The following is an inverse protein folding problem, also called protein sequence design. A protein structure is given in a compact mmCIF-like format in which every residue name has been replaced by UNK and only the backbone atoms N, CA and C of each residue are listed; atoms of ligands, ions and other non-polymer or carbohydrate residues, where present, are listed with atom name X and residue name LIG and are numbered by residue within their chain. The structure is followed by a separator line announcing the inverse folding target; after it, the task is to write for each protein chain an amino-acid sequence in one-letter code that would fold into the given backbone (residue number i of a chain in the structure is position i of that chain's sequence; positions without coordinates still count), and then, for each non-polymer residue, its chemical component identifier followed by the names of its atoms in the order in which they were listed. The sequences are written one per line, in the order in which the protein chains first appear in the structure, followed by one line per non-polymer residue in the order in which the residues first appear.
data_IF_940999583349
#
_entry.id   IF_940999583349
#
_cell.length_a   1.000
_cell.length_b   1.000
_cell.length_c   1.000
_cell.angle_alpha   90.00
_cell.angle_beta   90.00
_cell.angle_gamma   90.00
#
_symmetry.space_group_name_H-M   'P 1'
#
loop_
_entity.id
_entity.type
_entity.pdbx_description
1 polymer ?
#
# COMPACT_ATOMS: atom_id res chain seq x y z
N UNK A 1 -31.17 -27.83 18.41
CA UNK A 1 -30.63 -27.82 16.94
C UNK A 1 -29.34 -26.25 17.03
N UNK A 2 -28.17 -27.00 16.30
CA UNK A 2 -27.57 -26.06 15.90
C UNK A 2 -27.78 -24.95 15.00
N UNK A 3 -27.49 -23.98 15.42
CA UNK A 3 -27.97 -22.46 14.33
C UNK A 3 -26.76 -22.97 13.14
N UNK A 4 -27.65 -22.96 11.73
CA UNK A 4 -26.30 -22.33 10.65
C UNK A 4 -26.14 -21.25 10.55
N UNK A 5 -24.65 -21.34 10.19
CA UNK A 5 -23.89 -19.67 10.63
C UNK A 5 -24.86 -18.94 9.02
N UNK A 6 -25.30 -17.52 8.88
CA UNK A 6 -26.03 -16.93 7.81
C UNK A 6 -25.39 -16.58 6.95
N UNK A 7 -25.41 -16.49 6.05
CA UNK A 7 -25.04 -15.95 4.29
C UNK A 7 -24.27 -14.90 5.08
N UNK A 8 -24.32 -14.01 5.31
CA UNK A 8 -22.85 -12.84 6.13
C UNK A 8 -22.55 -13.30 6.97
N UNK A 9 -21.89 -14.51 8.00
CA UNK A 9 -21.07 -14.89 8.21
C UNK A 9 -20.36 -15.81 7.15
N UNK A 10 -20.39 -16.56 6.38
CA UNK A 10 -20.27 -17.38 5.71
C UNK A 10 -19.31 -16.70 4.65
N UNK A 11 -20.23 -15.73 4.07
CA UNK A 11 -19.36 -14.15 3.07
C UNK A 11 -17.85 -13.58 3.75
N UNK A 12 -18.27 -13.69 5.12
CA UNK A 12 -17.18 -13.16 6.31
C UNK A 12 -15.94 -13.92 6.16
N UNK A 13 -16.25 -15.31 6.57
CA UNK A 13 -15.48 -16.15 6.17
C UNK A 13 -14.75 -16.40 5.51
N UNK A 14 -15.38 -16.44 4.16
CA UNK A 14 -14.89 -16.63 2.76
C UNK A 14 -14.20 -15.24 2.47
N UNK A 15 -14.18 -14.23 3.01
CA UNK A 15 -13.61 -12.96 2.77
C UNK A 15 -12.46 -12.78 2.98
N UNK A 16 -12.21 -13.88 4.42
CA UNK A 16 -10.93 -13.56 4.97
C UNK A 16 -10.46 -15.02 4.58
N UNK A 17 -11.00 -15.98 4.09
CA UNK A 17 -9.53 -16.81 3.67
C UNK A 17 -9.30 -16.15 2.54
N UNK A 18 -10.07 -15.43 1.20
CA UNK A 18 -9.33 -14.77 0.01
C UNK A 18 -8.15 -14.20 0.32
N UNK A 19 -8.49 -12.86 1.07
CA UNK A 19 -7.31 -12.18 1.58
C UNK A 19 -5.85 -12.82 2.51
N UNK A 20 -6.27 -13.98 2.99
CA UNK A 20 -4.78 -14.56 3.12
C UNK A 20 -4.57 -15.76 1.83
N UNK A 21 -5.04 -16.00 1.24
CA UNK A 21 -4.40 -16.41 -0.40
C UNK A 21 -2.93 -16.27 -0.49
N UNK A 22 -2.29 -17.41 -0.94
CA UNK A 22 -0.84 -17.61 -0.75
C UNK A 22 -0.53 -16.89 -2.65
N UNK A 23 0.24 -16.18 -2.60
CA UNK A 23 0.64 -15.57 -3.96
C UNK A 23 0.71 -16.58 -5.39
N UNK A 24 -0.86 -16.07 -5.92
CA UNK A 24 -0.87 -17.24 -6.93
C UNK A 24 -1.83 -18.10 -6.82
N UNK A 25 -2.17 -18.66 -5.75
CA UNK A 25 -3.60 -19.51 -5.52
C UNK A 25 -5.11 -19.16 -4.96
N UNK A 26 -4.78 -17.77 -5.16
CA UNK A 26 -6.25 -16.86 -4.63
C UNK A 26 -7.45 -17.78 -5.52
N UNK A 27 -7.22 -18.40 -6.61
CA UNK A 27 -8.21 -18.82 -7.71
C UNK A 27 -8.83 -20.19 -7.17
N UNK A 28 -7.45 -20.69 -6.95
CA UNK A 28 -8.02 -22.13 -6.09
C UNK A 28 -8.79 -22.49 -4.83
N UNK A 29 -8.39 -21.11 -3.71
CA UNK A 29 -9.07 -20.35 -2.44
C UNK A 29 -10.49 -20.10 -3.04
N UNK A 30 -10.65 -19.34 -4.20
CA UNK A 30 -11.85 -19.18 -4.23
C UNK A 30 -13.03 -19.75 -4.86
N UNK A 31 -12.40 -21.51 -5.54
CA UNK A 31 -13.20 -22.53 -5.47
C UNK A 31 -13.25 -23.35 -3.99
N UNK A 32 -12.65 -23.37 -3.62
CA UNK A 32 -12.19 -23.91 -2.49
C UNK A 32 -13.43 -23.34 -1.49
N UNK A 33 -14.28 -22.25 -1.42
CA UNK A 33 -14.81 -21.37 -0.85
C UNK A 33 -16.24 -21.69 -1.42
N UNK A 34 -16.80 -21.75 -2.72
CA UNK A 34 -17.72 -21.94 -2.77
C UNK A 34 -18.93 -23.18 -2.19
N UNK A 35 -17.98 -24.22 -1.59
CA UNK A 35 -19.32 -25.34 -0.86
C UNK A 35 -19.49 -24.34 0.37
N UNK A 36 -18.65 -23.24 1.27
CA UNK A 36 -18.72 -22.60 2.65
C UNK A 36 -19.89 -21.41 2.06
N UNK A 37 -19.95 -20.96 1.17
CA UNK A 37 -21.15 -20.04 0.87
C UNK A 37 -22.49 -20.28 0.59
N UNK A 38 -22.33 -21.67 -0.40
CA UNK A 38 -23.80 -22.67 -0.61
C UNK A 38 -24.61 -21.92 -2.25
N UNK A 39 -23.99 -20.24 -2.79
CA UNK A 39 -24.72 -19.94 -3.57
C UNK A 39 -23.90 -19.16 -4.25
N UNK A 40 -23.64 -19.87 -5.52
CA UNK A 40 -22.76 -18.71 -6.23
C UNK A 40 -22.81 -17.66 -7.04
N UNK A 41 -24.21 -16.96 -6.77
CA UNK A 41 -24.79 -15.75 -7.16
C UNK A 41 -24.52 -14.38 -6.35
N UNK A 42 -24.41 -15.28 -4.85
CA UNK A 42 -24.24 -14.16 -3.84
C UNK A 42 -22.40 -14.29 -3.72
N UNK A 43 -22.00 -15.38 -4.01
CA UNK A 43 -20.61 -15.46 -3.81
C UNK A 43 -19.74 -14.57 -4.49
N UNK A 44 -19.83 -14.55 -5.82
CA UNK A 44 -19.17 -13.21 -6.97
C UNK A 44 -19.31 -12.26 -6.09
N UNK A 45 -20.58 -11.70 -6.13
CA UNK A 45 -21.02 -10.49 -5.76
C UNK A 45 -20.26 -9.60 -3.79
N UNK A 46 -20.65 -10.87 -3.23
CA UNK A 46 -20.17 -11.10 -2.19
C UNK A 46 -18.53 -10.95 -1.95
N UNK A 47 -17.83 -11.70 -2.54
CA UNK A 47 -16.34 -11.62 -2.05
C UNK A 47 -15.54 -10.52 -3.37
N UNK A 48 -16.36 -9.78 -3.89
CA UNK A 48 -15.66 -8.91 -4.51
C UNK A 48 -15.07 -7.96 -3.88
N UNK A 49 -15.63 -7.15 -2.98
CA UNK A 49 -14.53 -6.71 -2.42
C UNK A 49 -12.83 -6.90 -1.60
N UNK A 50 -13.43 -8.35 -1.02
CA UNK A 50 -12.26 -9.09 -1.09
C UNK A 50 -10.98 -9.34 -1.68
N UNK A 51 -11.53 -9.83 -2.98
CA UNK A 51 -10.72 -9.52 -4.40
C UNK A 51 -10.59 -8.23 -4.95
N UNK A 52 -10.90 -7.31 -4.41
CA UNK A 52 -10.61 -5.94 -4.67
C UNK A 52 -9.69 -5.59 -3.71
N UNK A 53 -9.65 -5.71 -2.55
CA UNK A 53 -8.36 -5.72 -1.52
C UNK A 53 -7.07 -6.29 -2.38
N UNK A 54 -7.23 -7.72 -2.07
CA UNK A 54 -6.10 -8.69 -2.23
C UNK A 54 -5.45 -8.07 -3.58
N UNK A 55 -6.26 -8.30 -4.87
CA UNK A 55 -5.48 -7.86 -6.07
C UNK A 55 -4.69 -6.19 -5.82
N UNK A 56 -5.16 -5.50 -4.97
CA UNK A 56 -4.34 -3.68 -5.01
C UNK A 56 -3.49 -4.04 -4.07
N UNK A 57 -3.49 -4.59 -2.73
CA UNK A 57 -2.37 -5.57 -1.87
C UNK A 57 -1.58 -6.01 -2.47
N UNK A 58 -1.69 -7.04 -3.34
CA UNK A 58 -1.12 -8.34 -3.95
C UNK A 58 -0.18 -7.42 -5.23
N UNK A 59 -0.68 -6.53 -5.58
CA UNK A 59 0.45 -5.76 -6.75
C UNK A 59 -0.14 -6.69 -8.09
N UNK A 60 -1.32 -6.89 -8.28
CA UNK A 60 -1.67 -7.56 -9.35
C UNK A 60 -1.72 -7.13 -10.85
N UNK A 61 -1.22 -8.36 -11.73
CA UNK A 61 -0.68 -7.75 -13.01
C UNK A 61 -1.58 -8.17 -14.12
N UNK A 62 -1.97 -6.90 -15.02
CA UNK A 62 -2.98 -7.16 -16.01
C UNK A 62 -2.27 -6.68 -17.61
N UNK A 63 -2.36 -7.71 -18.73
CA UNK A 63 -1.98 -7.41 -20.05
C UNK A 63 -2.87 -6.46 -20.81
N UNK A 64 -2.17 -5.61 -21.19
CA UNK A 64 -2.91 -4.36 -21.70
C UNK A 64 -2.85 -4.32 -23.31
N UNK A 65 -3.48 -4.15 -24.40
CA UNK A 65 -3.27 -4.03 -25.96
C UNK A 65 -1.86 -3.62 -26.66
N UNK A 66 -1.34 -4.13 -26.97
CA UNK A 66 -0.07 -3.39 -27.34
C UNK A 66 1.35 -2.76 -26.42
N UNK A 67 0.71 -2.97 -25.24
CA UNK A 67 2.01 -2.83 -24.28
C UNK A 67 3.32 -3.93 -23.98
N UNK A 68 3.87 -3.69 -23.72
CA UNK A 68 5.30 -4.77 -23.16
C UNK A 68 5.62 -5.46 -21.86
N UNK A 69 4.38 -4.70 -21.06
CA UNK A 69 4.64 -4.67 -19.91
C UNK A 69 3.56 -4.74 -19.11
N UNK A 70 3.09 -5.60 -18.51
CA UNK A 70 1.72 -5.71 -17.85
C UNK A 70 1.37 -4.61 -16.47
N UNK A 71 -0.17 -3.87 -16.82
CA UNK A 71 -0.36 -2.85 -15.53
C UNK A 71 -0.31 -3.39 -14.58
N UNK A 72 0.06 -2.37 -13.60
CA UNK A 72 -0.03 -2.98 -11.74
C UNK A 72 -1.36 -2.07 -11.72
N UNK A 73 -1.48 -3.04 -10.54
CA UNK A 73 -3.10 -2.63 -9.90
C UNK A 73 -2.00 -2.19 -8.23
N UNK A 74 -2.31 -1.36 -8.15
CA UNK A 74 -2.38 -0.68 -6.73
C UNK A 74 -2.50 0.47 -6.47
N UNK A 75 -2.72 1.03 -5.18
CA UNK A 75 -2.87 2.18 -4.87
C UNK A 75 -3.07 3.37 -5.64
N UNK A 76 -2.05 3.87 -6.29
CA UNK A 76 -1.57 4.77 -6.86
C UNK A 76 -1.49 4.77 -8.68
N UNK A 77 -1.71 3.63 -8.84
CA UNK A 77 -2.75 3.53 -10.18
C UNK A 77 -3.78 4.17 -9.74
N UNK A 78 -5.03 4.34 -9.18
CA UNK A 78 -6.69 4.96 -9.30
C UNK A 78 -6.28 6.11 -9.65
N UNK A 79 -7.26 6.22 -10.41
CA UNK A 79 -7.43 7.86 -11.20
C UNK A 79 -8.43 8.66 -10.25
N UNK A 80 -9.24 8.08 -9.92
CA UNK A 80 -9.93 8.94 -8.94
C UNK A 80 -10.62 7.67 -7.53
N UNK A 81 -10.15 8.20 -6.46
CA UNK A 81 -10.46 7.61 -5.41
C UNK A 81 -12.06 7.82 -4.72
N UNK A 82 -12.95 8.52 -5.40
CA UNK A 82 -13.91 9.46 -4.66
C UNK A 82 -15.14 8.14 -5.90
N UNK A 83 -14.59 7.91 -7.15
CA UNK A 83 -15.35 7.83 -8.01
C UNK A 83 -15.93 6.10 -7.83
N UNK A 84 -16.90 5.93 -7.85
CA UNK A 84 -17.42 4.05 -8.42
C UNK A 84 -16.60 3.74 -9.35
N UNK A 85 -16.54 4.13 -10.48
CA UNK A 85 -15.18 3.26 -11.49
C UNK A 85 -14.09 3.05 -10.73
N UNK A 86 -13.77 1.43 -10.91
CA UNK A 86 -12.46 0.82 -11.13
C UNK A 86 -11.35 1.13 -11.97
N UNK A 87 -11.25 2.77 -12.11
CA UNK A 87 -10.34 3.20 -13.09
C UNK A 87 -8.62 3.13 -13.04
N UNK A 88 -7.88 2.99 -13.32
CA UNK A 88 -6.46 2.75 -13.19
C UNK A 88 -6.05 3.64 -14.58
N UNK A 89 -4.77 4.15 -14.03
CA UNK A 89 -3.47 4.78 -14.97
C UNK A 89 -2.61 3.66 -14.84
N UNK A 90 -1.93 3.69 -16.31
CA UNK A 90 -0.42 2.50 -16.80
C UNK A 90 0.31 4.30 -17.18
N UNK A 91 1.00 4.40 -16.46
CA UNK A 91 2.86 5.40 -16.95
C UNK A 91 3.34 4.62 -18.29
N UNK A 92 3.27 3.44 -18.38
CA UNK A 92 3.83 2.42 -19.57
C UNK A 92 3.40 2.93 -20.87
N UNK A 93 2.37 2.57 -21.03
CA UNK A 93 1.26 2.63 -22.10
C UNK A 93 0.99 4.16 -21.93
N UNK A 94 0.48 4.59 -21.35
CA UNK A 94 0.03 6.37 -21.29
C UNK A 94 -1.47 6.46 -21.70
N UNK A 95 -1.94 5.12 -20.60
CA UNK A 95 -3.38 4.97 -20.80
C UNK A 95 -4.26 4.94 -19.49
N UNK A 96 -5.60 5.44 -19.17
CA UNK A 96 -6.15 5.01 -18.40
C UNK A 96 -7.07 3.61 -18.62
N UNK A 97 -7.90 2.62 -17.76
CA UNK A 97 -8.35 1.50 -18.11
C UNK A 97 -9.39 1.24 -16.72
N UNK A 98 -10.38 0.66 -17.17
CA UNK A 98 -11.38 -0.26 -16.59
C UNK A 98 -10.71 -1.76 -15.61
N UNK A 99 -10.67 -2.05 -14.90
CA UNK A 99 -10.38 -3.11 -14.06
C UNK A 99 -11.70 -4.13 -13.82
N UNK A 100 -11.76 -5.38 -14.08
CA UNK A 100 -12.84 -6.53 -13.40
C UNK A 100 -11.77 -7.04 -12.43
N UNK A 101 -11.75 -7.05 -10.83
CA UNK A 101 -11.29 -8.04 -9.79
C UNK A 101 -11.68 -9.10 -9.91
N UNK A 102 -12.74 -9.65 -10.50
CA UNK A 102 -13.24 -10.87 -10.78
C UNK A 102 -12.36 -11.26 -11.42
N UNK A 103 -12.50 -10.91 -12.92
CA UNK A 103 -11.94 -11.65 -14.15
C UNK A 103 -10.36 -11.17 -14.62
N UNK A 104 -9.87 -10.44 -13.83
CA UNK A 104 -8.57 -9.94 -13.94
C UNK A 104 -8.23 -9.30 -15.38
N UNK A 105 -8.86 -8.45 -15.51
CA UNK A 105 -9.12 -8.09 -17.13
C UNK A 105 -9.44 -6.79 -17.25
N UNK A 106 -8.66 -5.97 -17.89
CA UNK A 106 -8.47 -4.37 -18.71
C UNK A 106 -9.64 -4.07 -19.38
N UNK A 107 -10.31 -3.32 -19.79
CA UNK A 107 -11.23 -2.81 -20.42
C UNK A 107 -11.52 -1.56 -20.53
N UNK A 108 -12.11 -0.76 -21.77
CA UNK A 108 -12.15 0.91 -21.91
C UNK A 108 -10.77 1.46 -21.42
N UNK A 109 -10.06 1.59 -22.88
CA UNK A 109 -8.59 2.06 -22.56
C UNK A 109 -8.72 3.24 -23.14
N UNK A 110 -8.50 4.62 -22.50
CA UNK A 110 -8.44 5.41 -22.97
C UNK A 110 -7.09 6.37 -22.36
N UNK A 111 -6.69 7.26 -23.77
CA UNK A 111 -5.42 7.69 -23.75
C UNK A 111 -5.30 8.64 -21.89
N UNK A 112 -4.16 8.60 -21.99
CA UNK A 112 -3.84 9.86 -21.14
C UNK A 112 -2.60 10.35 -21.31
N UNK A 113 -2.79 11.64 -20.53
CA UNK A 113 -1.55 13.33 -20.93
C UNK A 113 -1.49 13.45 -19.58
N UNK A 114 -0.02 13.39 -18.97
CA UNK A 114 0.93 13.77 -17.63
C UNK A 114 0.45 15.56 -17.41
N UNK A 115 -0.19 15.40 -16.32
CA UNK A 115 -0.48 16.98 -16.44
C UNK A 115 0.46 17.76 -16.17
N UNK A 116 2.02 17.27 -15.67
CA UNK A 116 3.09 18.15 -15.60
C UNK A 116 3.95 17.58 -16.01
N UNK A 117 4.56 17.95 -17.07
CA UNK A 117 5.45 17.64 -18.12
C UNK A 117 7.27 17.75 -17.41
N UNK A 118 7.45 18.16 -16.03
CA UNK A 118 8.97 18.35 -15.99
C UNK A 118 8.76 16.99 -14.69
N UNK A 119 7.42 16.50 -14.12
CA UNK A 119 7.07 15.95 -13.07
C UNK A 119 7.29 14.42 -14.37
N UNK A 120 6.40 14.33 -15.42
CA UNK A 120 6.13 12.94 -15.89
C UNK A 120 8.11 12.79 -16.69
N UNK A 121 8.94 13.84 -17.17
CA UNK A 121 10.30 13.40 -16.86
C UNK A 121 10.98 13.17 -15.79
N UNK A 122 11.04 14.02 -14.86
CA UNK A 122 11.57 13.28 -13.86
C UNK A 122 11.31 11.27 -13.24
N UNK A 123 9.73 11.29 -13.87
CA UNK A 123 9.01 10.16 -13.65
C UNK A 123 9.78 8.92 -14.32
N UNK A 124 10.17 9.55 -15.63
CA UNK A 124 10.34 8.64 -16.63
C UNK A 124 12.18 8.40 -16.93
N UNK A 125 12.68 9.21 -16.09
CA UNK A 125 14.04 9.15 -15.91
C UNK A 125 14.46 7.90 -14.65
N UNK A 126 13.14 8.17 -12.86
CA UNK A 126 13.11 6.82 -12.19
C UNK A 126 13.09 5.80 -12.85
N UNK A 127 11.80 5.66 -13.63
CA UNK A 127 11.34 4.65 -14.13
C UNK A 127 12.59 3.76 -15.12
N UNK A 128 13.05 4.41 -16.21
CA UNK A 128 14.65 4.01 -16.97
C UNK A 128 16.06 3.59 -15.77
N UNK A 129 16.26 4.35 -14.96
CA UNK A 129 17.01 3.79 -13.64
C UNK A 129 16.16 2.55 -13.10
N UNK A 130 15.20 2.39 -13.06
CA UNK A 130 14.49 0.99 -12.22
C UNK A 130 14.87 0.65 -12.99
N UNK A 131 14.25 -0.09 -14.74
CA UNK A 131 14.35 -1.07 -15.43
C UNK A 131 16.08 -1.74 -15.45
N UNK A 132 16.87 -0.85 -15.50
CA UNK A 132 18.52 -0.44 -15.62
C UNK A 132 19.07 -1.62 -14.20
N UNK A 133 18.49 -1.28 -13.31
CA UNK A 133 18.44 -2.03 -11.81
C UNK A 133 17.56 -3.33 -11.60
N UNK A 134 16.50 -3.47 -12.14
CA UNK A 134 15.68 -4.44 -12.00
C UNK A 134 15.70 -5.72 -13.06
N UNK A 135 16.43 -5.37 -14.30
CA UNK A 135 16.59 -6.76 -15.57
C UNK A 135 17.82 -7.24 -15.34
N UNK A 136 18.53 -6.75 -14.39
CA UNK A 136 19.96 -7.56 -13.62
C UNK A 136 20.01 -8.48 -12.34
N UNK A 137 18.67 -8.17 -11.39
CA UNK A 137 18.30 -8.70 -10.13
C UNK A 137 17.48 -9.76 -10.15
N UNK A 138 16.35 -9.34 -11.08
CA UNK A 138 14.88 -9.95 -10.89
C UNK A 138 14.70 -10.72 -12.23
N UNK A 139 14.58 -11.96 -12.64
CA UNK A 139 14.27 -12.95 -13.64
C UNK A 139 13.03 -12.38 -14.32
N UNK A 140 11.77 -12.31 -13.60
CA UNK A 140 10.09 -12.05 -13.73
C UNK A 140 10.07 -11.13 -12.69
N UNK A 141 10.54 -9.65 -13.03
CA UNK A 141 9.97 -8.32 -12.05
C UNK A 141 8.82 -7.18 -12.83
N UNK A 142 8.16 -6.98 -12.61
CA UNK A 142 7.39 -5.99 -13.03
C UNK A 142 7.05 -4.61 -11.84
N UNK A 143 7.28 -3.45 -12.90
CA UNK A 143 7.91 -2.22 -11.81
C UNK A 143 7.17 -0.86 -12.51
N UNK A 144 6.48 -0.04 -12.14
CA UNK A 144 6.09 1.26 -12.36
C UNK A 144 6.07 2.54 -11.62
N UNK A 145 6.59 3.49 -11.60
CA UNK A 145 6.76 5.05 -11.03
C UNK A 145 5.63 6.01 -11.17
N UNK A 146 4.69 5.67 -10.74
CA UNK A 146 3.38 6.67 -10.21
C UNK A 146 4.34 8.53 -9.81
N UNK A 147 3.51 9.55 -10.63
CA UNK A 147 3.67 11.19 -10.13
C UNK A 147 2.93 11.23 -8.93
N UNK A 148 3.12 11.25 -7.92
CA UNK A 148 2.21 11.70 -6.56
C UNK A 148 1.96 13.49 -7.08
N UNK A 149 0.86 13.68 -7.02
CA UNK A 149 0.04 14.97 -6.85
C UNK A 149 0.13 15.87 -5.63
N UNK A 150 0.38 17.49 -5.34
CA UNK A 150 0.59 17.72 -4.19
C UNK A 150 -0.37 17.54 -2.87
N UNK A 151 -1.67 17.42 -3.24
CA UNK A 151 -2.93 17.04 -3.05
C UNK A 151 -3.17 15.65 -1.98
N UNK A 152 -2.26 14.57 -2.59
CA UNK A 152 -2.78 12.78 -2.28
C UNK A 152 -1.61 12.73 -0.96
N UNK A 153 -1.99 13.41 -0.09
CA UNK A 153 -1.00 13.18 1.02
C UNK A 153 -2.05 12.17 1.90
N UNK A 154 -2.03 10.88 1.61
CA UNK A 154 -2.56 9.57 2.06
C UNK A 154 -2.42 9.86 4.01
N UNK A 155 -3.09 9.86 4.41
CA UNK A 155 -2.35 9.88 6.10
C UNK A 155 -1.89 8.89 6.77
N UNK A 156 -0.82 8.60 6.87
CA UNK A 156 -0.47 7.45 7.89
C UNK A 156 -1.14 7.09 9.27
N UNK A 157 -2.15 6.52 9.53
CA UNK A 157 -2.56 6.36 11.04
C UNK A 157 -1.23 5.90 11.46
N UNK A 158 -1.30 6.37 12.78
CA UNK A 158 -0.40 5.57 13.69
C UNK A 158 -1.99 5.01 14.80
N UNK A 159 -1.21 4.12 15.33
CA UNK A 159 -1.64 3.66 16.14
C UNK A 159 -2.36 4.52 17.47
N UNK A 160 -3.77 4.87 17.63
CA UNK A 160 -3.86 5.33 18.97
C UNK A 160 -4.01 5.38 20.16
N UNK A 161 -2.83 5.73 20.85
CA UNK A 161 -3.20 4.62 22.11
C UNK A 161 -4.48 5.55 22.90
N UNK A 162 -4.75 4.24 24.18
CA UNK A 162 -5.76 4.24 24.51
C UNK A 162 -5.79 5.82 25.67
N UNK A 163 -6.84 6.90 25.65
CA UNK A 163 -7.14 7.96 26.58
C UNK A 163 -6.88 7.44 27.92
N UNK A 164 -6.70 8.39 28.67
CA UNK A 164 -6.52 8.16 30.14
C UNK A 164 -7.12 8.71 30.63
N UNK A 165 -8.31 8.19 31.80
CA UNK A 165 -9.08 8.90 32.73
C UNK A 165 -8.84 10.40 33.03
N UNK A 166 -9.10 11.56 32.93
CA UNK A 166 -8.83 12.42 33.97
C UNK A 166 -10.64 12.88 34.68
N UNK A 167 -10.33 13.50 35.73
CA UNK A 167 -11.20 13.31 36.64
C UNK A 167 -11.20 14.24 37.74
N UNK A 168 -11.62 15.74 37.62
CA UNK A 168 -11.68 16.51 38.51
C UNK A 168 -12.86 17.65 38.05
N UNK A 169 -14.20 17.70 38.74
CA UNK A 169 -15.12 18.49 39.13
C UNK A 169 -14.97 20.33 38.86
N UNK A 170 -15.85 20.91 38.39
CA UNK A 170 -16.43 22.20 38.26
C UNK A 170 -17.28 22.41 39.63
N UNK A 171 -17.28 23.74 40.14
CA UNK A 171 -18.42 24.65 39.58
C UNK A 171 -17.86 25.69 40.54
N UNK A 172 -18.92 27.35 40.80
CA UNK A 172 -19.77 27.62 40.07
C UNK A 172 -19.63 29.18 39.37
N UNK A 173 -20.61 30.18 38.90
CA UNK A 173 -20.44 31.51 38.27
C UNK A 173 -20.87 32.73 39.02
N UNK A 174 -21.55 33.57 38.35
CA UNK A 174 -21.01 34.91 38.71
C UNK A 174 -22.34 36.18 39.08
N UNK A 175 -22.20 37.40 39.36
CA UNK A 175 -21.86 38.56 38.18
C UNK A 175 -21.51 40.02 38.44
N UNK A 176 -21.70 41.00 38.19
CA UNK A 176 -22.67 41.80 37.06
C UNK A 176 -21.88 42.92 36.44
N UNK A 177 -22.43 44.24 35.85
CA UNK A 177 -22.17 45.03 34.67
C UNK A 177 -22.23 46.48 35.37
N UNK A 178 -21.66 47.50 34.93
CA UNK A 178 -22.13 49.07 34.76
C UNK A 178 -21.07 49.57 33.29
N UNK A 179 -21.90 50.25 32.52
CA UNK A 179 -21.90 51.73 32.57
C UNK A 179 -21.08 52.88 32.79
N UNK A 180 -21.52 54.49 32.69
CA UNK A 180 -21.75 54.91 31.28
C UNK A 180 -21.11 56.46 31.29
N UNK A 181 -21.00 57.38 30.24
CA UNK A 181 -21.81 57.52 29.30
C UNK A 181 -21.20 57.55 27.84
N UNK A 182 -20.35 58.77 27.22
CA UNK A 182 -20.89 60.41 26.95
C UNK A 182 -20.82 60.92 25.84
N UNK A 183 -21.36 61.83 25.18
CA UNK A 183 -21.93 62.11 23.57
C UNK A 183 -20.88 62.95 23.01
N UNK A 184 -21.68 64.34 21.93
CA UNK A 184 -20.85 65.33 21.00
C UNK A 184 -20.81 66.26 21.12
N UNK A 185 -20.70 67.85 19.96
CA UNK A 185 -21.24 67.96 19.30
C UNK A 185 -20.45 68.79 18.05
N UNK A 186 -20.98 69.17 16.55
CA UNK A 186 -21.96 68.92 15.74
C UNK A 186 -21.61 70.03 14.20
N UNK A 187 -22.07 70.27 13.73
CA UNK A 187 -22.31 71.43 12.71
C UNK A 187 -21.58 71.06 11.22
N UNK A 188 -22.53 71.84 9.98
CA UNK A 188 -23.67 72.14 9.43
C UNK A 188 -23.41 72.28 7.70
N UNK A 189 -24.57 71.69 6.75
CA UNK A 189 -24.51 72.36 5.61
C UNK A 189 -24.95 73.69 5.10
N UNK A 190 -25.35 73.91 4.07
CA UNK A 190 -25.50 73.21 2.22
C UNK A 190 -25.39 73.92 1.34
N UNK A 191 -25.55 73.87 0.16
CA UNK A 191 -25.96 73.02 -1.40
C UNK A 191 -25.75 74.03 -2.20
N UNK A 192 -25.71 73.29 -3.60
CA UNK A 192 -25.75 73.64 -5.03
C UNK A 192 -26.43 72.40 -5.73
N UNK A 193 -27.10 72.36 -6.71
CA UNK A 193 -27.36 71.23 -7.96
C UNK A 193 -26.82 71.89 -9.36
N UNK A 194 -26.10 70.70 -10.28
CA UNK A 194 -26.27 70.66 -11.61
C UNK A 194 -26.02 69.53 -11.85
N UNK A 195 -26.27 69.37 -13.34
CA UNK A 195 -26.57 67.90 -13.77
C UNK A 195 -25.69 67.60 -15.57
N UNK A 196 -25.91 66.39 -15.89
CA UNK A 196 -24.58 65.95 -16.65
C UNK A 196 -24.86 66.18 -18.20
N UNK A 197 -23.85 65.73 -19.62
CA UNK A 197 -23.12 64.17 -19.05
C UNK A 197 -21.77 63.93 -20.04
N UNK A 198 -21.30 62.92 -19.92
CA UNK A 198 -20.65 61.37 -21.11
C UNK A 198 -19.15 61.38 -20.98
N UNK A 199 -19.36 60.48 -20.82
CA UNK A 199 -18.04 59.33 -21.60
C UNK A 199 -16.31 59.43 -21.66
N UNK A 200 -15.77 58.76 -21.89
CA UNK A 200 -15.40 56.99 -21.53
C UNK A 200 -14.69 56.38 -20.83
N UNK A 201 -15.18 55.22 -20.08
CA UNK A 201 -14.18 54.96 -19.07
C UNK A 201 -12.32 54.05 -19.92
N UNK A 202 -11.40 54.43 -18.75
CA UNK A 202 -10.42 53.30 -18.70
C UNK A 202 -10.34 52.02 -18.57
N UNK A 203 -9.52 51.44 -19.51
CA UNK A 203 -9.07 49.77 -19.05
C UNK A 203 -9.13 49.66 -17.00
N UNK A 204 -9.56 48.16 -17.02
CA UNK A 204 -9.16 48.08 -15.89
C UNK A 204 -7.64 47.73 -15.89
N UNK A 205 -7.32 47.74 -14.71
CA UNK A 205 -5.31 47.06 -14.61
C UNK A 205 -5.78 45.53 -14.02
N UNK A 206 -4.56 44.94 -15.51
CA UNK A 206 -4.15 43.36 -15.52
C UNK A 206 -3.14 42.72 -14.64
N UNK A 207 -3.61 42.97 -13.44
CA UNK A 207 -2.62 41.96 -11.78
C UNK A 207 -3.06 40.89 -12.29
N UNK A 208 -2.23 40.35 -13.05
CA UNK A 208 -1.78 39.16 -13.40
C UNK A 208 -1.23 38.23 -11.92
N UNK A 209 -2.07 37.67 -11.13
CA UNK A 209 -2.08 36.88 -10.05
C UNK A 209 -1.26 35.63 -10.83
N UNK A 210 0.08 35.75 -11.00
CA UNK A 210 0.38 34.59 -11.59
C UNK A 210 0.42 33.21 -9.85
N UNK A 211 -0.55 32.23 -10.37
CA UNK A 211 -0.78 31.12 -9.31
C UNK A 211 0.33 30.31 -9.76
N UNK A 212 1.61 30.26 -8.71
CA UNK A 212 2.17 29.43 -8.63
C UNK A 212 2.07 27.81 -8.50
N UNK A 213 2.21 27.10 -9.88
CA UNK A 213 2.21 26.26 -9.93
C UNK A 213 3.30 25.17 -8.82
N UNK A 214 2.91 24.46 -7.34
CA UNK A 214 3.77 24.20 -6.95
C UNK A 214 3.82 22.38 -7.21
N UNK A 215 5.20 22.39 -8.26
CA UNK A 215 5.31 20.85 -8.39
C UNK A 215 5.66 20.02 -7.43
N UNK A 216 5.22 19.05 -7.51
CA UNK A 216 5.21 17.78 -6.69
C UNK A 216 6.95 17.08 -6.88
N UNK A 217 7.94 16.93 -6.48
CA UNK A 217 8.88 16.44 -6.13
C UNK A 217 8.36 15.01 -5.29
N UNK A 218 7.51 14.58 -5.64
CA UNK A 218 6.92 13.13 -4.83
C UNK A 218 6.28 12.09 -6.06
N UNK A 219 7.23 10.70 -5.35
CA UNK A 219 7.19 9.40 -6.83
C UNK A 219 6.51 8.35 -5.57
N UNK A 220 6.28 7.23 -6.21
CA UNK A 220 5.86 6.28 -5.57
C UNK A 220 6.45 5.43 -6.78
N UNK A 221 7.36 4.21 -6.41
CA UNK A 221 8.25 3.01 -7.23
C UNK A 221 7.50 1.90 -6.17
N UNK A 222 6.75 1.41 -7.19
CA UNK A 222 6.26 -0.11 -7.14
C UNK A 222 7.01 -1.16 -7.68
N UNK A 223 7.57 -2.39 -6.53
CA UNK A 223 7.98 -3.28 -8.22
C UNK A 223 6.96 -4.84 -7.04
N UNK A 224 7.17 -5.37 -8.54
CA UNK A 224 6.81 -7.24 -8.14
C UNK A 224 7.32 -8.44 -8.77
N UNK A 225 8.16 -9.32 -7.98
CA UNK A 225 8.62 -9.98 -8.76
C UNK A 225 8.00 -11.63 -8.15
N UNK A 226 7.20 -12.45 -9.38
CA UNK A 226 6.76 -13.00 -9.43
C UNK A 226 7.42 -14.38 -9.43
N UNK A 227 7.20 -15.63 -9.41
CA UNK A 227 8.17 -16.97 -9.12
C UNK A 227 6.65 -18.16 -8.75
N UNK A 228 6.37 -18.59 -9.58
CA UNK A 228 5.37 -19.67 -8.97
C UNK A 228 5.65 -21.03 -10.17
N UNK A 229 5.50 -22.13 -9.30
CA UNK A 229 5.71 -23.65 -10.30
C UNK A 229 4.95 -24.75 -9.51
N UNK A 230 3.56 -24.54 -9.68
CA UNK A 230 2.25 -25.22 -8.69
C UNK A 230 2.71 -26.77 -8.92
N UNK A 231 3.22 -27.51 -10.18
CA UNK A 231 3.59 -28.76 -10.29
C UNK A 231 5.10 -28.90 -9.75
N UNK A 232 5.50 -28.53 -9.34
CA UNK A 232 6.39 -28.45 -8.24
C UNK A 232 5.95 -28.01 -6.56
N UNK A 233 4.40 -27.90 -6.31
CA UNK A 233 4.23 -27.28 -5.88
C UNK A 233 4.60 -26.64 -4.54
N UNK A 234 5.19 -25.52 -4.89
CA UNK A 234 5.30 -23.81 -4.90
C UNK A 234 5.32 -22.77 -5.58
N UNK A 235 5.49 -21.59 -4.71
CA UNK A 235 4.75 -20.30 -5.37
C UNK A 235 5.75 -19.34 -4.32
N UNK A 236 6.35 -18.15 -5.02
CA UNK A 236 7.50 -17.05 -4.31
C UNK A 236 6.63 -15.87 -5.27
N UNK A 237 6.35 -14.54 -4.59
CA UNK A 237 6.20 -13.32 -4.22
C UNK A 237 7.13 -12.45 -3.47
N UNK A 238 7.81 -11.42 -3.99
CA UNK A 238 8.51 -10.33 -3.78
C UNK A 238 8.13 -9.18 -4.36
N UNK A 239 7.25 -7.89 -3.07
CA UNK A 239 7.06 -6.70 -3.60
C UNK A 239 7.79 -5.57 -2.65
N UNK A 240 8.06 -4.27 -3.37
CA UNK A 240 8.83 -3.35 -3.02
C UNK A 240 7.69 -2.38 -3.39
N UNK A 241 7.74 -1.63 -2.18
CA UNK A 241 6.61 -0.12 -2.24
C UNK A 241 7.59 0.96 -1.69
N UNK A 242 8.23 1.84 -2.45
CA UNK A 242 8.93 3.31 -2.24
C UNK A 242 8.24 4.27 -2.25
N UNK A 243 7.99 5.06 -0.98
CA UNK A 243 7.46 6.66 -0.95
C UNK A 243 8.44 7.44 -1.33
N UNK A 244 8.87 8.13 -2.16
CA UNK A 244 10.21 8.58 -2.49
C UNK A 244 9.96 10.14 -2.58
N UNK A 245 10.61 10.70 -1.66
CA UNK A 245 10.77 12.69 -1.61
C UNK A 245 12.02 13.07 -2.16
N UNK A 246 11.99 13.89 -3.13
CA UNK A 246 13.09 13.78 -4.18
C UNK A 246 13.69 15.73 -3.52
N UNK A 247 12.94 16.23 -2.66
CA UNK A 247 13.07 17.44 -2.36
C UNK A 247 13.38 17.22 -0.60
N UNK A 248 13.49 16.35 0.11
CA UNK A 248 14.03 16.32 1.16
C UNK A 248 15.08 15.11 1.32
N UNK A 249 15.04 14.46 0.23
CA UNK A 249 15.67 13.28 0.40
C UNK A 249 15.62 12.16 0.69
N UNK A 250 14.14 11.82 1.33
CA UNK A 250 13.56 11.00 2.40
C UNK A 250 12.84 9.97 1.33
N UNK A 251 13.01 8.44 1.48
CA UNK A 251 12.89 7.19 0.77
C UNK A 251 12.15 6.57 1.71
N UNK A 252 10.65 6.37 2.06
CA UNK A 252 9.94 5.48 3.06
C UNK A 252 9.84 4.04 2.00
N UNK A 253 10.69 3.05 2.56
CA UNK A 253 10.83 1.86 1.97
C UNK A 253 9.51 0.50 2.78
N UNK A 254 9.03 0.16 1.89
CA UNK A 254 8.09 -1.30 2.42
C UNK A 254 8.60 -2.49 1.31
N UNK A 255 9.47 -3.16 1.91
CA UNK A 255 9.50 -4.88 1.54
C UNK A 255 8.77 -6.10 1.97
N UNK A 256 7.96 -6.62 1.01
CA UNK A 256 7.54 -8.04 1.38
C UNK A 256 7.53 -9.16 0.52
N UNK A 257 8.10 -10.34 1.46
CA UNK A 257 8.42 -11.39 0.94
C UNK A 257 7.67 -12.84 1.12
N UNK A 258 6.68 -13.13 0.35
CA UNK A 258 5.97 -14.25 0.44
C UNK A 258 6.40 -15.83 -0.36
N UNK A 259 6.32 -16.47 0.86
CA UNK A 259 6.23 -18.32 -0.03
C UNK A 259 5.68 -19.48 0.54
N UNK A 260 5.73 -20.13 -0.30
CA UNK A 260 4.44 -20.98 0.21
C UNK A 260 5.18 -22.26 -0.70
N UNK A 261 4.73 -23.51 0.30
CA UNK A 261 5.73 -25.20 -0.17
C UNK A 261 4.57 -26.18 0.31
N UNK A 262 3.92 -26.54 -0.40
CA UNK A 262 2.87 -27.87 -0.03
C UNK A 262 3.04 -29.18 -0.94
N UNK A 263 4.09 -29.35 -0.86
CA UNK A 263 4.35 -31.41 -1.36
C UNK A 263 4.58 -31.55 0.13
N UNK A 264 3.32 -32.87 0.15
CA UNK A 264 3.39 -33.50 1.48
C UNK A 264 3.09 -32.68 2.53
N UNK A 265 2.85 -31.13 2.86
CA UNK A 265 2.56 -30.44 4.05
C UNK A 265 2.21 -29.19 3.53
N UNK A 266 2.31 -27.91 4.79
CA UNK A 266 1.97 -26.60 3.95
C UNK A 266 3.72 -26.20 5.13
N UNK A 267 4.02 -25.14 4.48
CA UNK A 267 4.99 -24.47 5.13
C UNK A 267 5.23 -23.06 4.20
N UNK A 268 4.95 -22.00 5.25
CA UNK A 268 5.30 -20.58 4.74
C UNK A 268 6.38 -19.86 5.25
N UNK A 269 7.20 -18.63 4.37
CA UNK A 269 7.26 -17.33 4.89
C UNK A 269 6.86 -16.49 4.65
N UNK A 270 6.45 -15.51 4.92
CA UNK A 270 5.84 -14.32 5.03
C UNK A 270 6.59 -12.97 6.20
N UNK A 271 7.42 -12.11 5.57
CA UNK A 271 8.48 -11.05 5.81
C UNK A 271 7.95 -9.89 5.27
N UNK A 272 7.86 -8.57 6.28
CA UNK A 272 7.57 -7.67 5.91
C UNK A 272 8.94 -6.90 6.64
N UNK A 273 9.39 -5.51 5.84
CA UNK A 273 10.79 -5.05 6.18
C UNK A 273 10.64 -3.73 6.01
N UNK A 274 10.47 -2.37 6.55
CA UNK A 274 10.38 -1.29 6.63
C UNK A 274 12.35 -0.74 6.34
N UNK A 275 12.70 -0.51 4.86
CA UNK A 275 14.07 0.10 5.01
C UNK A 275 14.04 1.23 5.52
N UNK A 276 14.52 2.08 6.02
CA UNK A 276 15.08 3.06 6.24
C UNK A 276 16.06 3.53 4.78
N UNK A 277 15.83 4.53 3.89
CA UNK A 277 16.57 5.08 2.99
C UNK A 277 16.56 6.55 2.77
N UNK A 278 18.13 7.03 2.61
CA UNK A 278 18.05 8.75 3.03
C UNK A 278 19.29 8.68 1.55
N UNK A 279 18.98 9.87 0.78
CA UNK A 279 19.31 10.85 -0.13
C UNK A 279 19.96 12.27 0.24
N UNK A 280 20.83 12.93 -0.47
CA UNK A 280 21.41 14.08 -0.71
C UNK A 280 19.62 14.67 -1.21
N UNK A 281 19.11 15.69 -0.27
CA UNK A 281 18.07 16.67 -0.64
C UNK A 281 18.49 17.21 -2.41
N UNK A 282 17.38 16.80 -3.05
CA UNK A 282 17.50 16.56 -4.73
C UNK A 282 18.93 16.23 -5.33
N UNK A 283 19.09 14.99 -4.77
CA UNK A 283 19.52 13.78 -5.39
C UNK A 283 18.70 13.40 -6.53
N UNK A 284 19.87 13.21 -7.22
CA UNK A 284 19.27 12.53 -8.77
C UNK A 284 18.64 10.90 -8.82
N UNK A 285 17.90 10.93 -9.70
CA UNK A 285 16.75 9.36 -10.69
C UNK A 285 18.19 8.60 -10.19
N UNK A 286 19.11 8.28 -10.68
CA UNK A 286 20.32 7.47 -10.38
C UNK A 286 20.79 6.93 -9.13
N UNK A 287 20.67 8.18 -8.17
CA UNK A 287 21.52 8.05 -7.26
C UNK A 287 20.02 7.12 -6.33
N UNK A 288 18.71 7.42 -5.78
CA UNK A 288 17.83 7.13 -5.35
C UNK A 288 17.58 5.68 -5.79
N UNK A 289 17.51 5.13 -6.78
CA UNK A 289 17.67 3.88 -7.36
C UNK A 289 18.84 3.08 -6.85
N UNK A 290 19.69 3.31 -7.19
CA UNK A 290 21.27 3.39 -6.23
C UNK A 290 20.99 2.66 -4.79
N UNK A 291 20.74 3.72 -3.87
CA UNK A 291 20.15 3.83 -2.42
C UNK A 291 18.88 2.50 -2.65
N UNK A 292 18.07 2.28 -3.33
CA UNK A 292 17.02 1.29 -2.87
C UNK A 292 18.00 -0.04 -3.78
N UNK A 293 18.47 -0.19 -4.39
CA UNK A 293 19.42 -1.36 -5.06
C UNK A 293 20.29 -2.01 -3.83
N UNK A 294 20.69 -0.65 -3.15
CA UNK A 294 21.60 -1.35 -1.97
C UNK A 294 20.92 -1.98 -0.88
N UNK A 295 19.81 -0.93 -0.29
CA UNK A 295 18.79 -1.81 0.28
C UNK A 295 18.33 -3.08 0.14
N UNK A 296 17.55 -3.21 -0.93
CA UNK A 296 16.88 -4.41 -1.42
C UNK A 296 18.57 -5.38 -1.25
N UNK A 297 19.40 -5.72 -1.82
CA UNK A 297 20.54 -6.39 -1.44
C UNK A 297 21.05 -6.82 -0.46
N UNK A 298 20.84 -5.60 0.91
CA UNK A 298 21.39 -5.76 2.14
C UNK A 298 20.27 -6.53 3.10
N UNK A 299 19.11 -6.51 2.45
CA UNK A 299 17.90 -6.97 3.17
C UNK A 299 17.65 -8.44 2.50
N UNK A 300 17.98 -8.72 1.42
CA UNK A 300 18.69 -10.32 1.19
C UNK A 300 19.52 -10.80 1.57
N UNK A 301 20.47 -10.16 1.49
CA UNK A 301 21.45 -10.86 2.16
C UNK A 301 21.02 -11.15 3.85
N UNK A 302 20.88 -10.76 4.39
CA UNK A 302 20.64 -10.16 5.99
C UNK A 302 19.06 -11.62 6.50
N UNK A 303 18.30 -11.69 5.15
CA UNK A 303 17.38 -13.02 4.61
C UNK A 303 17.97 -14.58 4.69
N UNK A 304 18.61 -14.12 3.63
CA UNK A 304 19.74 -15.42 3.36
C UNK A 304 20.40 -15.89 5.03
N UNK A 305 21.22 -14.97 5.62
CA UNK A 305 21.86 -14.94 6.90
C UNK A 305 20.83 -16.17 8.05
N UNK A 306 19.87 -15.32 8.02
CA UNK A 306 18.67 -15.49 9.14
C UNK A 306 18.58 -17.18 8.65
N UNK A 307 18.22 -17.25 7.58
CA UNK A 307 17.69 -18.34 7.43
C UNK A 307 18.82 -19.52 7.70
N UNK A 308 20.01 -19.48 7.31
CA UNK A 308 21.02 -20.22 7.98
C UNK A 308 21.25 -20.72 9.71
N UNK A 309 20.95 -19.40 10.28
CA UNK A 309 21.25 -19.42 11.68
C UNK A 309 19.73 -20.02 12.74
N UNK A 310 19.09 -19.82 11.70
CA UNK A 310 17.39 -20.77 11.98
C UNK A 310 17.42 -22.33 12.29
N UNK A 311 18.41 -22.18 10.53
CA UNK A 311 18.03 -24.09 10.37
C UNK A 311 19.88 -24.73 11.53
N UNK A 312 20.89 -23.95 11.63
CA UNK A 312 21.69 -24.45 12.86
C UNK A 312 21.76 -24.37 14.06
N UNK A 313 20.94 -24.02 14.18
CA UNK A 313 20.67 -22.87 16.08
C UNK A 313 19.36 -23.47 16.40
N UNK A 314 18.30 -22.19 15.78
CA UNK A 314 16.97 -22.94 16.45
C UNK A 314 16.05 -24.00 16.30
N UNK A 315 16.54 -24.55 15.54
CA UNK A 315 15.49 -25.59 14.92
C UNK A 315 16.00 -26.74 16.06
N UNK A 316 17.31 -26.66 16.25
CA UNK A 316 18.01 -27.69 16.89
C UNK A 316 17.59 -27.81 18.25
N UNK A 317 17.52 -26.49 19.19
CA UNK A 317 16.84 -26.17 20.41
C UNK A 317 15.44 -27.03 20.38
N UNK A 318 14.51 -26.75 19.60
CA UNK A 318 12.85 -27.03 19.51
C UNK A 318 13.14 -28.65 19.79
N UNK A 319 13.92 -28.91 18.76
CA UNK A 319 14.30 -30.76 18.54
C UNK A 319 15.32 -31.30 18.05
N UNK A 320 15.97 -32.37 18.68
CA UNK A 320 17.50 -32.25 18.45
C UNK A 320 16.81 -33.78 17.60
N UNK A 321 18.16 -34.00 16.83
CA UNK A 321 17.76 -35.18 15.65
C UNK A 321 18.07 -36.54 16.27
N UNK A 322 18.83 -36.49 17.48
CA UNK A 322 19.02 -37.55 18.17
C UNK A 322 19.37 -37.71 19.85
N UNK A 323 18.64 -38.08 20.85
CA UNK A 323 19.18 -37.97 22.01
C UNK A 323 20.25 -37.34 22.46
N UNK A 324 20.56 -36.84 23.58
CA UNK A 324 22.08 -36.51 24.28
C UNK A 324 22.97 -37.92 24.35
N UNK A 325 22.57 -38.68 24.83
CA UNK A 325 23.79 -40.25 24.13
C UNK A 325 24.09 -40.48 23.10
N UNK A 326 23.58 -39.49 21.79
CA UNK A 326 23.98 -39.81 20.38
C UNK A 326 23.50 -40.88 20.22
N UNK A 327 22.23 -42.15 20.74
CA UNK A 327 22.27 -43.03 19.83
C UNK A 327 20.25 -42.83 19.56
N UNK A 328 20.05 -44.10 19.09
CA UNK A 328 18.52 -44.21 19.27
C UNK A 328 17.84 -44.57 19.79
N UNK A 329 16.58 -44.40 20.73
CA UNK A 329 15.77 -44.27 22.26
C UNK A 329 15.58 -46.01 21.78
N UNK A 330 16.23 -46.86 22.88
CA UNK A 330 16.00 -48.10 23.39
C UNK A 330 14.59 -48.01 24.11
N UNK A 331 14.03 -48.53 23.03
CA UNK A 331 12.29 -48.67 24.00
C UNK A 331 12.06 -49.74 25.31
N UNK A 332 12.96 -50.76 24.82
CA UNK A 332 13.30 -51.86 25.70
C UNK A 332 13.41 -51.86 27.02
N UNK A 333 14.56 -50.56 26.74
CA UNK A 333 14.66 -50.09 28.24
C UNK A 333 14.35 -49.44 28.93
N UNK A 334 13.18 -48.61 28.48
CA UNK A 334 11.92 -47.35 28.70
C UNK A 334 11.09 -48.06 29.73
N UNK A 335 10.66 -49.36 29.70
CA UNK A 335 9.63 -50.11 30.66
C UNK A 335 9.79 -50.42 32.14
N UNK A 336 10.47 -48.87 32.53
CA UNK A 336 10.77 -48.91 34.26
C UNK A 336 11.34 -47.95 34.38
N UNK A 337 10.87 -46.90 34.87
CA UNK A 337 10.81 -45.75 36.26
C UNK A 337 9.59 -45.05 36.34
N UNK A 338 8.34 -45.24 36.32
CA UNK A 338 7.16 -44.54 36.82
C UNK A 338 7.92 -43.97 38.43
N UNK A 339 8.40 -43.09 38.51
CA UNK A 339 8.91 -42.65 39.91
C UNK A 339 7.57 -42.33 40.80
N UNK A 340 7.05 -43.20 42.11
CA UNK A 340 5.73 -42.71 42.44
C UNK A 340 6.69 -41.76 43.51
N UNK A 341 6.41 -40.85 44.36
CA UNK A 341 7.41 -40.00 45.40
C UNK A 341 6.48 -40.56 46.47
N UNK A 342 7.53 -41.55 47.24
CA UNK A 342 6.99 -41.70 48.64
C UNK A 342 7.33 -40.68 49.50
N UNK A 343 6.06 -40.10 50.05
CA UNK A 343 5.84 -39.31 51.10
C UNK A 343 6.56 -39.23 52.73
#
# INVERSE_FOLDING_TARGET
MQQEASLQDRLAVASALILQSPPGEVNDVFNDVRPIVGDDSELERGLLPALAQYNTEQLALVELPNSKIPAMICPAARVDEEAAENRYLDPHSQQTFTFDHLRLSASDLQPFVPPDPEMEKTRAELERQAESYLRNHFQNAVWTVFSVPPSSSSSSTQPDDPPASDNSVDPPPPPPEHQEIDEPPSDLDPPTDDQPPQSPPKQPDQSETQSQSTSSNKFKLYIVGNKYNPTNYWTGRWRSIYDIDMGTGKIDGLIQVNVHYYEQGNVQLSTTHTPAIETPPNGGPAEIIKAIQAAESKYQAGLNLAYNELGDNTFKLLRRALPVTKQKVNWNNMKARIVLDDH
#
